data_IF_365297941615
#
_entry.id   IF_365297941615
#
_cell.length_a   1.000
_cell.length_b   1.000
_cell.length_c   1.000
_cell.angle_alpha   90.00
_cell.angle_beta   90.00
_cell.angle_gamma   90.00
#
_symmetry.space_group_name_H-M   'P 1'
#
loop_
_entity.id
_entity.type
_entity.pdbx_description
1 polymer ?
#
# COMPACT_ATOMS: atom_id res chain seq x y z
N UNK A 1 -2.97 -13.52 -30.31
CA UNK A 1 -4.52 -13.04 -29.88
C UNK A 1 -4.38 -11.42 -29.20
N UNK A 2 -5.34 -10.37 -30.52
CA UNK A 2 -5.18 -9.26 -29.51
C UNK A 2 -6.32 -9.27 -28.72
N UNK A 3 -5.83 -8.65 -27.33
CA UNK A 3 -6.41 -8.62 -26.08
C UNK A 3 -7.28 -7.16 -26.26
N UNK A 4 -8.49 -7.11 -27.10
CA UNK A 4 -9.03 -5.97 -27.40
C UNK A 4 -10.09 -5.59 -26.29
N UNK A 5 -9.65 -4.70 -25.57
CA UNK A 5 -9.72 -3.09 -24.48
C UNK A 5 -10.62 -2.82 -25.09
N UNK A 6 -12.34 -3.39 -24.63
CA UNK A 6 -13.88 -2.16 -24.23
C UNK A 6 -13.24 -1.41 -23.45
N UNK A 7 -12.95 -0.23 -23.19
CA UNK A 7 -12.71 0.55 -22.22
C UNK A 7 -14.30 0.94 -22.77
N UNK A 8 -15.39 0.61 -21.22
CA UNK A 8 -16.29 1.31 -21.05
C UNK A 8 -16.32 2.03 -19.89
N UNK A 9 -15.63 3.36 -20.96
CA UNK A 9 -16.03 4.72 -20.75
C UNK A 9 -17.34 4.89 -19.72
N UNK A 10 -16.86 4.61 -18.40
CA UNK A 10 -18.23 4.82 -17.41
C UNK A 10 -17.68 6.22 -16.84
N UNK A 11 -18.43 7.30 -18.03
CA UNK A 11 -18.33 8.91 -17.64
C UNK A 11 -19.22 8.66 -15.95
N UNK A 12 -18.59 9.00 -15.23
CA UNK A 12 -19.12 9.57 -14.06
C UNK A 12 -19.88 10.46 -14.29
N UNK A 13 -21.20 10.20 -14.29
CA UNK A 13 -22.16 11.46 -14.32
C UNK A 13 -22.33 12.03 -12.54
N UNK A 14 -21.53 13.11 -13.14
CA UNK A 14 -21.76 14.55 -11.74
C UNK A 14 -22.82 14.47 -11.58
N UNK A 15 -23.71 14.15 -10.58
CA UNK A 15 -25.44 14.50 -10.14
C UNK A 15 -25.04 15.66 -9.71
N UNK A 16 -25.22 16.88 -10.30
CA UNK A 16 -25.26 17.59 -9.90
C UNK A 16 -27.00 18.36 -8.71
N UNK A 17 -26.72 17.87 -7.72
CA UNK A 17 -28.20 18.38 -7.12
C UNK A 17 -27.58 19.83 -6.63
N UNK A 18 -28.87 20.16 -8.18
CA UNK A 18 -29.63 21.67 -7.40
C UNK A 18 -29.99 21.74 -5.70
N UNK A 19 -29.61 22.46 -4.98
CA UNK A 19 -30.33 23.13 -4.23
C UNK A 19 -31.38 23.47 -4.02
N UNK A 20 -32.38 23.16 -3.68
CA UNK A 20 -33.57 23.35 -3.27
C UNK A 20 -33.36 23.83 -1.85
N UNK A 21 -33.41 25.29 -1.82
CA UNK A 21 -33.15 26.31 -0.74
C UNK A 21 -34.40 26.19 0.29
N UNK A 22 -34.82 25.82 1.16
CA UNK A 22 -36.03 25.47 2.26
C UNK A 22 -35.60 26.38 3.71
N UNK A 23 -36.07 27.45 3.51
CA UNK A 23 -36.11 28.38 4.38
C UNK A 23 -37.29 28.12 5.22
N UNK A 24 -36.52 27.60 6.88
CA UNK A 24 -37.56 27.63 7.73
C UNK A 24 -36.64 28.91 9.22
N UNK A 25 -37.56 30.00 8.79
CA UNK A 25 -37.55 30.87 9.99
C UNK A 25 -38.67 30.31 10.73
N UNK A 26 -37.94 30.08 11.76
CA UNK A 26 -39.34 30.53 13.37
C UNK A 26 -38.61 30.89 14.66
N UNK A 27 -37.44 31.79 14.91
CA UNK A 27 -38.69 33.07 15.58
C UNK A 27 -38.68 32.22 17.56
N UNK A 28 -38.19 32.76 18.28
CA UNK A 28 -38.19 33.79 19.41
C UNK A 28 -38.67 32.61 20.34
N UNK A 29 -38.20 33.14 21.83
CA UNK A 29 -38.25 33.64 22.58
C UNK A 29 -37.43 33.25 23.58
N UNK A 30 -36.40 34.45 24.52
CA UNK A 30 -36.17 34.61 25.94
C UNK A 30 -36.14 33.58 26.83
N UNK A 31 -34.91 34.08 28.03
CA UNK A 31 -35.39 34.55 28.99
C UNK A 31 -33.94 34.69 29.67
N UNK A 32 -33.98 35.99 29.97
CA UNK A 32 -33.59 37.17 31.00
C UNK A 32 -33.11 36.22 32.37
N UNK A 33 -31.99 36.85 32.99
CA UNK A 33 -31.95 36.47 34.58
C UNK A 33 -30.73 36.50 34.77
N UNK A 34 -30.01 37.45 35.07
CA UNK A 34 -29.03 37.20 36.70
C UNK A 34 -28.06 37.06 36.50
N UNK A 35 -27.21 38.79 37.08
CA UNK A 35 -26.33 38.47 37.42
C UNK A 35 -25.69 38.43 38.66
N UNK A 36 -24.67 37.67 38.50
CA UNK A 36 -24.10 38.26 40.12
C UNK A 36 -22.79 38.17 40.08
N UNK A 37 -22.20 39.32 40.04
CA UNK A 37 -20.58 39.65 40.42
C UNK A 37 -19.68 38.82 41.31
N UNK A 38 -18.68 38.34 41.19
CA UNK A 38 -17.55 38.56 42.65
C UNK A 38 -16.51 38.67 41.69
N UNK A 39 -15.95 40.14 41.81
CA UNK A 39 -14.21 40.55 42.21
C UNK A 39 -13.65 39.88 42.46
N UNK A 40 -12.52 39.35 42.81
CA UNK A 40 -11.27 39.39 43.05
C UNK A 40 -10.12 38.83 42.72
N UNK A 41 -9.38 40.24 42.30
CA UNK A 41 -7.94 40.58 41.85
C UNK A 41 -7.06 39.84 43.03
N UNK A 42 -5.97 39.51 42.49
CA UNK A 42 -4.51 39.21 43.21
C UNK A 42 -3.79 38.78 41.82
N UNK A 43 -2.78 39.73 42.06
CA UNK A 43 -1.28 39.60 40.90
C UNK A 43 -0.89 38.74 41.82
N UNK A 44 -0.18 37.83 40.54
CA UNK A 44 1.22 37.39 40.40
C UNK A 44 1.87 36.85 38.88
N UNK A 45 2.70 37.74 39.17
CA UNK A 45 3.70 37.70 37.69
C UNK A 45 3.91 36.52 36.67
N UNK A 46 4.19 36.83 35.91
CA UNK A 46 4.09 35.96 34.75
C UNK A 46 5.73 35.15 34.53
N UNK A 47 5.24 33.03 34.81
CA UNK A 47 6.33 32.59 34.91
C UNK A 47 6.51 31.90 33.55
N UNK A 48 7.37 31.94 32.76
CA UNK A 48 7.94 31.89 31.39
C UNK A 48 7.60 30.13 31.16
N UNK A 49 6.82 29.42 30.97
CA UNK A 49 6.49 28.30 30.72
C UNK A 49 6.92 28.00 29.60
N UNK A 50 7.97 27.38 28.70
CA UNK A 50 8.10 27.35 27.05
C UNK A 50 7.42 26.39 26.69
N UNK A 51 6.39 27.59 25.97
CA UNK A 51 5.78 26.21 24.66
C UNK A 51 6.31 25.23 23.99
N UNK A 52 6.08 24.11 24.42
CA UNK A 52 7.22 23.05 23.70
C UNK A 52 5.92 22.74 22.09
N UNK A 53 6.15 23.78 21.26
CA UNK A 53 5.88 23.29 19.93
C UNK A 53 6.05 22.20 19.63
N UNK A 54 4.81 21.20 19.72
CA UNK A 54 4.55 20.01 19.52
C UNK A 54 4.48 19.71 17.64
N UNK A 55 5.63 19.99 17.08
CA UNK A 55 5.34 20.01 15.50
C UNK A 55 4.55 18.62 15.32
N UNK A 56 3.35 18.59 15.27
CA UNK A 56 2.83 17.28 14.82
C UNK A 56 3.14 17.15 13.60
N UNK A 57 3.89 15.94 13.17
CA UNK A 57 4.13 15.52 12.01
C UNK A 57 2.83 14.83 11.36
N UNK A 58 2.41 15.75 11.06
CA UNK A 58 1.28 15.40 9.99
C UNK A 58 1.76 14.43 9.16
N UNK A 59 1.87 12.51 9.49
CA UNK A 59 2.38 11.46 8.70
C UNK A 59 1.17 11.34 7.71
N UNK A 60 1.63 12.11 7.01
CA UNK A 60 0.74 11.79 5.40
C UNK A 60 0.83 9.89 5.31
N UNK A 61 -0.35 9.63 5.23
CA UNK A 61 -0.47 8.15 5.27
C UNK A 61 -0.27 8.17 3.94
N UNK A 62 0.74 7.22 3.60
CA UNK A 62 0.46 6.85 2.20
C UNK A 62 -0.25 5.84 1.90
N UNK A 63 -1.10 6.50 1.17
CA UNK A 63 -2.57 5.85 -0.03
C UNK A 63 -1.60 4.58 -0.45
N UNK A 64 -1.92 3.10 -0.22
CA UNK A 64 -1.35 1.83 -1.36
C UNK A 64 -2.13 2.35 -2.11
N UNK A 65 -1.35 2.00 -3.21
CA UNK A 65 -1.91 1.70 -4.44
C UNK A 65 -1.92 0.43 -5.75
N UNK A 66 -1.21 -0.53 -4.68
CA UNK A 66 -1.17 -1.90 -5.25
C UNK A 66 -2.14 -2.36 -5.83
N UNK A 67 -2.30 -2.98 -6.96
CA UNK A 67 -3.38 -3.78 -7.25
C UNK A 67 -3.02 -5.17 -6.60
N UNK A 68 -4.24 -6.00 -6.32
CA UNK A 68 -4.19 -7.45 -6.38
C UNK A 68 -4.67 -8.29 -6.96
N UNK A 69 -4.33 -9.36 -7.72
CA UNK A 69 -4.94 -10.41 -8.45
C UNK A 69 -4.16 -11.77 -9.11
N UNK A 70 -4.34 -12.37 -10.12
CA UNK A 70 -4.02 -13.62 -10.66
C UNK A 70 -3.62 -13.32 -11.93
N UNK A 71 -2.86 -14.08 -12.10
CA UNK A 71 -1.58 -13.92 -13.66
C UNK A 71 -3.18 -14.84 -14.87
N UNK A 72 -3.16 -14.29 -15.53
CA UNK A 72 -4.08 -14.74 -16.31
C UNK A 72 -3.30 -15.39 -17.67
N UNK A 73 -4.47 -16.39 -18.15
CA UNK A 73 -3.92 -17.51 -19.08
C UNK A 73 -3.25 -16.50 -20.74
N UNK A 74 -3.79 -15.19 -20.90
CA UNK A 74 -3.50 -14.33 -21.62
C UNK A 74 -1.95 -13.74 -21.62
N UNK A 75 -1.60 -13.99 -20.04
CA UNK A 75 -0.32 -13.07 -20.26
C UNK A 75 1.07 -13.86 -21.36
N UNK A 76 1.41 -13.62 -22.13
CA UNK A 76 2.64 -13.46 -22.38
C UNK A 76 4.16 -12.72 -22.59
N UNK A 77 4.98 -12.91 -23.40
CA UNK A 77 6.23 -12.36 -22.99
C UNK A 77 6.14 -10.77 -22.61
N UNK A 78 5.48 -10.14 -23.09
CA UNK A 78 5.60 -8.76 -22.98
C UNK A 78 4.19 -7.61 -22.94
N UNK A 79 3.42 -9.08 -21.95
CA UNK A 79 1.98 -8.69 -21.88
C UNK A 79 1.73 -9.25 -20.37
N UNK A 80 1.29 -8.62 -19.10
CA UNK A 80 0.15 -8.75 -18.24
C UNK A 80 -1.44 -8.90 -18.63
N UNK A 81 -1.75 -10.41 -18.27
CA UNK A 81 -3.02 -10.22 -17.87
C UNK A 81 -3.38 -10.28 -16.50
N UNK A 82 -4.01 -9.51 -15.52
CA UNK A 82 -4.20 -9.72 -14.36
C UNK A 82 -5.81 -9.69 -14.10
N UNK A 83 -6.07 -11.24 -13.85
CA UNK A 83 -7.32 -10.90 -13.12
C UNK A 83 -7.42 -10.88 -11.79
N UNK A 84 -8.01 -9.38 -11.40
CA UNK A 84 -8.24 -8.24 -10.12
C UNK A 84 -9.12 -9.57 -8.89
N UNK A 85 -9.39 -8.82 -7.60
CA UNK A 85 -9.74 -9.73 -7.08
C UNK A 85 -11.30 -9.24 -6.73
N UNK A 86 -11.07 -7.87 -7.56
CA UNK A 86 -12.58 -7.61 -8.24
C UNK A 86 -13.42 -8.18 -9.34
N UNK A 87 -12.78 -9.33 -9.73
CA UNK A 87 -13.09 -10.01 -10.98
C UNK A 87 -12.71 -9.34 -12.13
N UNK A 88 -12.25 -8.04 -12.42
CA UNK A 88 -12.01 -7.61 -13.68
C UNK A 88 -10.44 -8.29 -14.31
N UNK A 89 -10.80 -7.88 -15.56
CA UNK A 89 -9.24 -8.68 -15.85
C UNK A 89 -8.61 -7.25 -16.94
N UNK A 90 -7.36 -7.02 -16.48
CA UNK A 90 -6.83 -6.13 -16.24
C UNK A 90 -5.44 -6.31 -17.64
N UNK A 91 -4.93 -5.70 -18.74
CA UNK A 91 -3.86 -6.07 -19.24
C UNK A 91 -3.07 -5.02 -19.07
N UNK A 92 -1.23 -5.32 -18.95
CA UNK A 92 -0.32 -4.27 -18.47
C UNK A 92 0.89 -4.66 -19.80
N UNK A 93 1.44 -3.57 -20.31
CA UNK A 93 2.62 -3.86 -21.11
C UNK A 93 3.60 -4.58 -20.06
N UNK A 94 4.32 -5.20 -20.18
CA UNK A 94 5.99 -5.15 -19.68
C UNK A 94 6.83 -4.62 -20.69
N UNK A 95 7.55 -3.79 -20.72
CA UNK A 95 8.76 -3.49 -21.42
C UNK A 95 9.93 -3.95 -20.64
N UNK A 96 10.80 -4.47 -21.70
CA UNK A 96 11.60 -4.95 -21.49
C UNK A 96 13.18 -4.29 -21.15
N UNK A 97 12.95 -2.63 -21.53
CA UNK A 97 13.79 -1.91 -21.06
C UNK A 97 14.26 -1.54 -19.89
N UNK A 98 13.40 -1.76 -19.06
CA UNK A 98 13.37 -1.29 -17.51
C UNK A 98 13.83 -2.52 -16.90
N UNK A 99 14.78 -2.66 -16.54
CA UNK A 99 15.34 -4.06 -15.50
C UNK A 99 14.27 -4.53 -14.94
N UNK A 100 14.12 -5.74 -15.40
CA UNK A 100 12.96 -6.75 -14.42
C UNK A 100 12.36 -6.20 -14.09
N UNK A 101 10.84 -5.54 -14.41
CA UNK A 101 9.68 -5.13 -13.50
C UNK A 101 9.30 -6.41 -12.86
N UNK A 102 9.28 -7.46 -13.09
CA UNK A 102 8.91 -8.18 -12.40
C UNK A 102 9.81 -9.68 -11.61
N UNK A 103 9.47 -9.45 -10.65
CA UNK A 103 10.05 -10.26 -9.43
C UNK A 103 8.88 -11.80 -9.51
N UNK A 104 10.17 -12.61 -9.19
CA UNK A 104 9.27 -14.27 -9.03
C UNK A 104 8.96 -15.08 -10.52
N UNK A 105 8.99 -14.06 -11.37
CA UNK A 105 8.32 -15.06 -12.71
C UNK A 105 6.78 -14.85 -13.26
N UNK A 106 5.89 -15.31 -14.19
CA UNK A 106 4.86 -15.30 -14.14
C UNK A 106 4.37 -15.89 -14.52
N UNK A 107 3.37 -16.81 -14.01
CA UNK A 107 2.82 -18.40 -14.19
C UNK A 107 1.16 -18.25 -13.82
N UNK A 108 0.12 -18.76 -14.82
CA UNK A 108 -0.52 -18.82 -14.99
C UNK A 108 -1.56 -18.88 -13.35
N UNK A 109 -2.43 -18.28 -12.76
CA UNK A 109 -2.55 -18.46 -11.74
C UNK A 109 -2.39 -18.26 -10.47
N UNK A 110 -0.90 -17.90 -10.33
CA UNK A 110 0.15 -17.38 -9.59
C UNK A 110 -0.82 -16.24 -9.05
N UNK A 111 -0.51 -15.36 -7.82
CA UNK A 111 -1.09 -14.42 -6.81
C UNK A 111 0.09 -13.30 -7.35
N UNK A 112 -0.66 -12.26 -7.58
CA UNK A 112 0.35 -11.01 -8.41
C UNK A 112 0.21 -10.10 -7.25
N UNK A 113 1.10 -9.08 -7.08
CA UNK A 113 1.03 -7.71 -6.48
C UNK A 113 1.58 -6.07 -7.68
N UNK A 114 1.05 -5.78 -8.28
CA UNK A 114 1.44 -4.88 -9.39
C UNK A 114 1.01 -3.20 -9.17
N UNK A 115 1.77 -2.78 -9.32
CA UNK A 115 1.99 -1.25 -9.26
C UNK A 115 1.95 -1.08 -10.43
N UNK A 116 1.24 0.13 -11.22
CA UNK A 116 0.82 0.68 -12.23
C UNK A 116 1.58 1.76 -12.52
N UNK A 117 2.47 1.77 -13.94
CA UNK A 117 3.02 2.42 -13.87
C UNK A 117 2.56 3.64 -14.84
N UNK A 118 3.47 4.39 -15.93
CA UNK A 118 3.25 5.41 -16.75
C UNK A 118 2.46 4.58 -17.90
N UNK A 119 1.48 5.09 -18.64
CA UNK A 119 0.81 5.09 -20.30
C UNK A 119 1.84 4.55 -21.14
N UNK A 120 2.47 4.20 -21.99
CA UNK A 120 3.18 3.78 -23.08
C UNK A 120 2.51 3.82 -24.37
N UNK A 121 2.06 4.71 -25.65
CA UNK A 121 1.20 4.12 -26.43
C UNK A 121 0.02 4.24 -26.27
N UNK A 122 -1.14 4.46 -25.31
CA UNK A 122 -2.31 4.76 -24.81
C UNK A 122 -2.47 2.93 -24.27
N UNK A 123 -1.65 2.26 -23.89
CA UNK A 123 -1.49 0.87 -22.98
C UNK A 123 -0.62 0.98 -21.72
N UNK A 124 -1.61 1.09 -20.60
CA UNK A 124 -1.14 0.78 -18.98
C UNK A 124 0.22 -0.38 -18.86
N UNK A 125 1.21 0.60 -18.80
CA UNK A 125 2.48 -0.07 -18.29
C UNK A 125 2.23 -0.49 -16.72
N UNK A 126 2.95 -2.07 -16.67
CA UNK A 126 3.53 -2.41 -15.10
C UNK A 126 4.86 -1.93 -14.90
N UNK A 127 4.65 -1.22 -13.59
CA UNK A 127 5.98 -0.61 -13.13
C UNK A 127 6.59 -1.53 -12.23
N UNK A 128 5.71 -2.45 -12.05
CA UNK A 128 6.48 -3.35 -10.48
C UNK A 128 5.43 -4.81 -10.80
N UNK A 129 5.89 -5.88 -11.01
CA UNK A 129 5.28 -6.97 -10.65
C UNK A 129 5.78 -8.13 -10.13
N UNK A 130 5.33 -8.28 -8.14
CA UNK A 130 5.61 -8.96 -7.52
C UNK A 130 4.84 -10.32 -7.14
N UNK A 131 5.61 -11.32 -7.57
CA UNK A 131 4.79 -12.97 -7.41
C UNK A 131 5.11 -13.13 -6.24
N UNK A 132 3.65 -12.96 -5.54
CA UNK A 132 3.26 -13.57 -4.15
C UNK A 132 3.48 -15.43 -4.39
N UNK A 133 3.25 -16.02 -4.79
CA UNK A 133 3.20 -17.39 -4.74
C UNK A 133 4.53 -18.10 -4.81
N UNK A 134 5.24 -17.32 -5.50
CA UNK A 134 6.97 -17.17 -5.51
C UNK A 134 7.55 -16.68 -4.13
N UNK A 135 7.15 -15.85 -3.47
CA UNK A 135 7.41 -14.95 -2.12
C UNK A 135 7.27 -15.52 -1.28
N UNK A 136 5.96 -16.94 -1.29
CA UNK A 136 5.27 -17.40 0.01
C UNK A 136 6.56 -18.65 0.43
N UNK A 137 6.83 -18.80 1.71
CA UNK A 137 7.69 -20.37 2.01
C UNK A 137 8.69 -19.95 2.58
N UNK A 138 9.27 -20.77 3.14
CA UNK A 138 10.60 -20.81 3.89
C UNK A 138 11.70 -19.96 3.70
N UNK A 139 12.55 -19.01 4.40
CA UNK A 139 13.46 -18.58 4.02
C UNK A 139 15.00 -18.48 4.81
N UNK A 140 16.01 -18.84 4.68
CA UNK A 140 16.77 -18.62 5.89
C UNK A 140 18.44 -18.04 4.97
N UNK A 141 18.60 -17.03 5.85
CA UNK A 141 20.24 -16.60 5.62
C UNK A 141 21.07 -17.04 7.37
N UNK A 142 22.36 -16.56 7.12
CA UNK A 142 22.87 -17.01 8.67
C UNK A 142 22.74 -17.08 9.75
N UNK A 143 21.48 -15.92 10.33
CA UNK A 143 21.35 -14.79 11.45
C UNK A 143 19.61 -14.96 11.57
N UNK A 144 19.26 -15.27 10.29
CA UNK A 144 17.56 -15.35 9.98
C UNK A 144 17.20 -16.59 9.35
N UNK A 145 15.77 -17.22 10.39
CA UNK A 145 14.96 -17.66 9.59
C UNK A 145 13.42 -17.37 9.48
N UNK A 146 13.04 -17.42 8.47
CA UNK A 146 11.54 -16.61 8.60
C UNK A 146 10.26 -17.65 7.72
N UNK A 147 9.02 -17.71 7.91
CA UNK A 147 8.29 -18.26 6.52
C UNK A 147 7.18 -17.30 6.19
N UNK A 148 7.30 -17.23 4.86
CA UNK A 148 5.90 -16.13 4.53
C UNK A 148 5.05 -16.70 4.43
N UNK A 149 3.95 -16.83 5.24
CA UNK A 149 2.64 -17.31 5.25
C UNK A 149 1.41 -16.53 4.05
N UNK A 150 0.43 -17.39 3.57
CA UNK A 150 -0.71 -16.86 3.20
C UNK A 150 -1.33 -15.57 4.12
N UNK A 151 -1.98 -14.81 3.97
CA UNK A 151 -2.81 -13.57 5.27
C UNK A 151 -2.02 -13.14 5.32
N UNK A 152 -0.49 -12.88 5.36
CA UNK A 152 0.18 -11.43 5.81
C UNK A 152 0.63 -12.12 7.14
N UNK A 153 1.20 -13.44 7.46
CA UNK A 153 1.75 -13.84 8.63
C UNK A 153 2.88 -13.69 8.60
N UNK A 154 3.88 -14.09 9.07
CA UNK A 154 5.16 -14.20 9.24
C UNK A 154 5.54 -15.24 10.55
N UNK A 155 6.17 -16.17 9.94
CA UNK A 155 6.46 -17.29 11.18
C UNK A 155 8.02 -17.35 11.11
N UNK A 156 8.74 -16.51 12.17
CA UNK A 156 9.94 -17.11 12.90
C UNK A 156 10.65 -17.71 13.38
N UNK A 157 11.35 -18.72 13.03
CA UNK A 157 12.15 -19.98 13.46
C UNK A 157 13.28 -19.82 14.58
N UNK A 158 13.43 -18.26 14.76
CA UNK A 158 14.71 -18.12 15.76
C UNK A 158 13.85 -17.39 17.13
N UNK A 159 15.08 -17.84 17.81
CA UNK A 159 14.27 -16.69 19.22
C UNK A 159 15.20 -15.02 18.88
N UNK A 160 14.66 -14.45 18.60
CA UNK A 160 15.28 -12.65 18.56
C UNK A 160 14.31 -11.99 18.93
N UNK A 161 15.25 -11.31 19.36
CA UNK A 161 14.35 -9.79 20.68
C UNK A 161 13.38 -8.89 19.92
N UNK A 162 12.85 -9.31 18.59
CA UNK A 162 12.10 -8.74 17.84
C UNK A 162 11.99 -9.57 16.78
N UNK A 163 10.89 -10.54 17.32
CA UNK A 163 10.82 -11.39 15.93
C UNK A 163 9.73 -10.94 14.64
N UNK A 164 9.90 -11.47 13.48
CA UNK A 164 8.64 -11.19 12.46
C UNK A 164 7.69 -11.78 12.62
N UNK A 165 6.36 -10.70 12.69
CA UNK A 165 5.13 -11.14 12.89
C UNK A 165 4.23 -11.48 11.51
N UNK A 166 4.24 -9.78 10.59
CA UNK A 166 3.29 -9.96 9.65
C UNK A 166 4.45 -9.64 8.39
N UNK A 167 3.91 -9.52 7.17
CA UNK A 167 4.11 -8.86 5.96
C UNK A 167 3.18 -8.77 5.39
N UNK A 168 3.37 -7.49 4.19
CA UNK A 168 2.50 -7.25 2.79
C UNK A 168 3.63 -6.74 2.00
N UNK A 169 2.64 -6.13 0.97
CA UNK A 169 3.44 -5.53 -0.28
C UNK A 169 2.92 -4.10 0.11
N UNK A 170 3.40 -3.35 -0.26
CA UNK A 170 2.79 -1.60 -0.04
C UNK A 170 3.30 -0.93 -1.17
N UNK A 171 2.57 -0.08 -2.29
CA UNK A 171 3.54 0.33 -3.14
C UNK A 171 5.00 -0.41 -3.64
N UNK A 172 4.48 -1.51 -3.79
CA UNK A 172 5.85 -2.38 -4.20
C UNK A 172 7.13 -2.43 -3.50
N UNK A 173 7.10 -2.13 -2.00
CA UNK A 173 7.73 -2.61 -1.29
C UNK A 173 7.53 -3.63 -0.08
N UNK A 174 8.41 -4.96 0.40
CA UNK A 174 8.13 -5.53 1.18
C UNK A 174 7.99 -4.68 2.66
N UNK A 175 6.85 -5.09 3.08
CA UNK A 175 7.06 -4.46 5.06
C UNK A 175 7.47 -6.02 5.15
N UNK A 176 8.02 -6.27 6.53
CA UNK A 176 8.23 -7.32 7.13
C UNK A 176 8.07 -6.73 8.79
N UNK A 177 7.08 -6.84 9.25
CA UNK A 177 6.76 -5.84 10.81
C UNK A 177 6.84 -4.46 10.63
N UNK A 178 7.88 -3.90 11.10
CA UNK A 178 8.52 -2.56 11.07
C UNK A 178 9.23 -2.11 10.34
N UNK A 179 10.09 -3.12 9.01
CA UNK A 179 11.00 -3.06 8.15
C UNK A 179 10.26 -2.89 6.83
N UNK A 180 10.79 -2.16 5.90
CA UNK A 180 10.20 -2.02 4.53
C UNK A 180 11.47 -2.14 3.76
N UNK A 181 11.54 -3.36 2.95
CA UNK A 181 12.39 -3.57 1.81
C UNK A 181 12.18 -3.24 0.55
N UNK A 182 12.86 -2.95 -0.26
CA UNK A 182 13.16 -3.44 -1.59
C UNK A 182 13.20 -5.21 -2.00
N UNK A 183 12.33 -5.59 -2.96
CA UNK A 183 12.53 -6.49 -3.49
C UNK A 183 13.70 -6.42 -4.58
N UNK A 184 14.96 -6.58 -4.44
CA UNK A 184 16.13 -6.55 -5.02
C UNK A 184 15.62 -7.74 -6.34
N UNK A 185 15.56 -9.30 -5.88
CA UNK A 185 15.42 -9.99 -7.11
C UNK A 185 14.54 -11.33 -5.95
N UNK A 186 13.64 -11.89 -6.92
CA UNK A 186 13.15 -12.88 -6.25
C UNK A 186 13.10 -14.30 -7.49
N UNK A 187 13.44 -15.10 -6.84
CA UNK A 187 13.79 -16.36 -7.84
C UNK A 187 13.26 -17.56 -7.02
N UNK A 188 13.13 -18.72 -7.84
CA UNK A 188 12.42 -19.91 -7.29
C UNK A 188 13.27 -20.32 -6.14
N UNK A 189 14.87 -20.21 -5.56
CA UNK A 189 15.52 -20.17 -4.69
C UNK A 189 16.17 -19.19 -3.96
N UNK A 190 15.84 -18.19 -4.33
CA UNK A 190 16.35 -16.80 -3.96
C UNK A 190 15.79 -16.04 -3.30
N UNK A 191 16.20 -15.08 -2.56
CA UNK A 191 15.12 -13.62 -1.99
C UNK A 191 16.19 -12.86 -2.03
N UNK A 192 16.43 -11.54 -2.62
CA UNK A 192 17.53 -10.31 -2.41
C UNK A 192 16.65 -9.15 -1.62
N UNK A 193 16.85 -8.96 -0.61
CA UNK A 193 16.27 -7.70 -0.05
C UNK A 193 17.13 -6.66 0.27
N UNK A 194 16.79 -5.26 -0.21
CA UNK A 194 17.72 -4.14 0.23
C UNK A 194 16.64 -3.03 0.82
N UNK A 195 17.52 -2.38 2.29
CA UNK A 195 16.88 -1.10 2.42
C UNK A 195 18.39 -0.20 2.96
N UNK A 196 17.73 1.01 3.61
CA UNK A 196 18.84 1.51 3.95
C UNK A 196 20.00 1.16 4.40
N UNK A 197 19.86 0.27 5.25
CA UNK A 197 21.24 -0.53 6.12
C UNK A 197 22.02 -1.91 5.20
N UNK A 198 21.59 -2.09 3.86
CA UNK A 198 21.90 -2.62 2.81
C UNK A 198 21.51 -3.54 2.72
N UNK A 199 22.26 -5.36 1.71
CA UNK A 199 21.28 -5.60 1.24
C UNK A 199 21.31 -7.36 1.99
N UNK A 200 19.87 -8.10 2.31
CA UNK A 200 19.66 -9.44 2.75
C UNK A 200 19.44 -10.38 1.72
N UNK A 201 20.27 -11.39 2.10
CA UNK A 201 20.33 -12.13 0.61
C UNK A 201 19.70 -13.75 2.03
N UNK A 202 18.36 -14.39 1.43
CA UNK A 202 17.91 -15.10 1.74
C UNK A 202 17.93 -16.45 0.52
N UNK A 203 17.82 -17.80 1.43
CA UNK A 203 17.86 -19.02 0.54
C UNK A 203 16.35 -19.61 0.50
N UNK A 204 15.64 -20.35 -0.24
CA UNK A 204 14.58 -21.46 -0.09
C UNK A 204 14.96 -22.35 0.97
N UNK A 205 14.32 -22.27 2.02
CA UNK A 205 13.98 -23.99 2.60
C UNK A 205 13.20 -24.79 1.75
N UNK A 206 14.12 -26.04 1.47
CA UNK A 206 12.90 -27.13 1.15
C UNK A 206 12.54 -27.94 2.15
#
# INVERSE_FOLDING_TARGET
MNCGMKLKNKRIMKKRTNGLRLMFTISWLFVSGYCLMFTACKDKAPQDSPVADSLAIDTVAVVDTTLYGRCGEGTAMHTLELITDEGDTLCFGINNDTIACVRGGLGAGDRLAVIVGSEYEGEPQAKLVVNLTTLLGKWTALDKNFELQEGGVVVSNVTEPKPLTEWKICNGHLVLSADTFDIYELGADSLYLENANGIYTYKRMR
#
